data_IF_622493936912
#
_entry.id   IF_622493936912
#
_cell.length_a   1.000
_cell.length_b   1.000
_cell.length_c   1.000
_cell.angle_alpha   90.00
_cell.angle_beta   90.00
_cell.angle_gamma   90.00
#
_symmetry.space_group_name_H-M   'P 1'
#
loop_
_entity.id
_entity.type
_entity.pdbx_description
1 polymer ?
#
# COMPACT_ATOMS: atom_id res chain seq x y z
N UNK A 1 33.96 -41.01 -12.75
CA UNK A 1 32.43 -40.87 -11.75
C UNK A 1 32.70 -38.97 -11.93
N UNK A 2 32.59 -38.20 -12.95
CA UNK A 2 32.88 -37.15 -12.94
C UNK A 2 31.54 -36.11 -13.82
N UNK A 3 30.59 -37.22 -14.16
CA UNK A 3 29.05 -36.73 -14.82
C UNK A 3 27.89 -36.20 -14.37
N UNK A 4 27.71 -36.84 -13.06
CA UNK A 4 26.56 -36.38 -12.00
C UNK A 4 26.79 -35.58 -11.66
N UNK A 5 27.72 -34.67 -11.51
CA UNK A 5 27.48 -32.91 -10.57
C UNK A 5 27.24 -32.07 -11.77
N UNK A 6 27.99 -32.56 -12.95
CA UNK A 6 27.72 -31.05 -14.11
C UNK A 6 26.28 -31.21 -14.07
N UNK A 7 25.41 -33.05 -15.14
CA UNK A 7 24.25 -32.86 -14.47
C UNK A 7 23.09 -32.01 -13.57
N UNK A 8 23.80 -32.17 -12.17
CA UNK A 8 22.80 -31.46 -11.23
C UNK A 8 22.52 -30.15 -11.35
N UNK A 9 24.14 -29.35 -11.83
CA UNK A 9 24.36 -28.04 -11.52
C UNK A 9 23.63 -27.48 -12.97
N UNK A 10 23.58 -28.37 -13.79
CA UNK A 10 22.66 -27.86 -15.08
C UNK A 10 20.79 -27.88 -14.84
N UNK A 11 20.51 -29.24 -14.38
CA UNK A 11 19.17 -28.93 -13.42
C UNK A 11 18.96 -27.88 -12.85
N UNK A 12 19.73 -27.40 -12.15
CA UNK A 12 19.76 -26.00 -11.03
C UNK A 12 19.44 -25.02 -11.50
N UNK A 13 20.28 -24.64 -12.23
CA UNK A 13 20.48 -23.43 -13.34
C UNK A 13 19.09 -23.95 -14.41
N UNK A 14 18.79 -24.22 -14.81
CA UNK A 14 17.46 -24.51 -15.61
C UNK A 14 16.48 -23.96 -15.02
N UNK A 15 15.96 -24.95 -13.61
CA UNK A 15 15.25 -24.62 -12.71
C UNK A 15 15.17 -23.06 -12.15
N UNK A 16 15.99 -22.56 -11.91
CA UNK A 16 15.70 -21.16 -11.35
C UNK A 16 16.03 -20.58 -12.66
N UNK A 17 16.06 -20.27 -13.73
CA UNK A 17 15.96 -20.04 -15.17
C UNK A 17 14.48 -19.73 -15.16
N UNK A 18 13.73 -20.99 -15.10
CA UNK A 18 12.09 -21.19 -15.29
C UNK A 18 11.29 -20.73 -14.54
N UNK A 19 11.79 -20.53 -13.39
CA UNK A 19 11.10 -20.40 -11.78
C UNK A 19 11.17 -18.65 -11.91
N UNK A 20 12.33 -18.00 -12.78
CA UNK A 20 12.80 -16.03 -13.11
C UNK A 20 11.71 -15.90 -14.09
N UNK A 21 11.84 -16.74 -15.03
CA UNK A 21 11.24 -16.26 -16.58
C UNK A 21 9.36 -16.65 -16.00
N UNK A 22 8.75 -17.59 -15.01
CA UNK A 22 7.79 -17.53 -14.59
C UNK A 22 7.33 -16.62 -13.96
N UNK A 23 7.95 -16.23 -13.09
CA UNK A 23 7.71 -14.50 -12.26
C UNK A 23 7.88 -13.18 -12.97
N UNK A 24 8.43 -13.50 -14.50
CA UNK A 24 8.34 -12.20 -15.34
C UNK A 24 7.40 -12.27 -15.78
N UNK A 25 6.52 -13.62 -16.23
CA UNK A 25 5.68 -13.54 -16.90
C UNK A 25 4.23 -13.10 -16.30
N UNK A 26 4.05 -13.62 -15.28
CA UNK A 26 3.05 -12.96 -13.69
C UNK A 26 3.03 -12.01 -14.08
N UNK A 27 3.98 -11.75 -13.62
CA UNK A 27 4.52 -10.18 -13.48
C UNK A 27 3.92 -8.86 -14.42
N UNK A 28 3.96 -9.58 -15.74
CA UNK A 28 3.54 -8.88 -17.22
C UNK A 28 1.98 -8.79 -16.89
N UNK A 29 1.47 -9.91 -16.35
CA UNK A 29 0.10 -10.08 -16.79
C UNK A 29 -0.85 -9.90 -15.82
N UNK A 30 -0.38 -9.70 -14.64
CA UNK A 30 -0.76 -9.15 -13.50
C UNK A 30 -0.37 -7.69 -13.37
N UNK A 31 0.81 -7.16 -13.17
CA UNK A 31 0.86 -5.83 -13.29
C UNK A 31 0.54 -5.07 -14.77
N UNK A 32 -0.82 -5.26 -15.39
CA UNK A 32 -0.76 -3.91 -16.39
C UNK A 32 -0.45 -2.81 -15.51
N UNK A 33 0.40 -2.11 -16.38
CA UNK A 33 0.96 -0.90 -16.25
C UNK A 33 -0.05 0.36 -15.92
N UNK A 34 -0.70 0.54 -14.63
CA UNK A 34 -1.98 1.48 -13.75
C UNK A 34 -1.26 2.59 -14.32
N UNK A 35 -1.62 3.40 -14.93
CA UNK A 35 -1.55 5.18 -15.20
C UNK A 35 -2.45 5.26 -14.05
N UNK A 36 -1.59 5.51 -12.84
CA UNK A 36 -1.91 5.81 -11.45
C UNK A 36 -2.27 7.84 -11.89
N UNK A 37 -2.27 8.12 -12.61
CA UNK A 37 -2.43 9.83 -12.94
C UNK A 37 -3.61 9.59 -13.19
N UNK A 38 -4.51 9.12 -13.23
CA UNK A 38 -5.38 8.39 -13.40
C UNK A 38 -6.65 8.31 -12.49
N UNK A 39 -5.95 7.80 -11.08
CA UNK A 39 -6.39 7.38 -10.26
C UNK A 39 -7.81 8.75 -9.91
N UNK A 40 -9.06 7.90 -9.29
CA UNK A 40 -9.80 8.76 -8.65
C UNK A 40 -10.41 8.42 -7.71
N UNK A 41 -10.30 7.30 -6.94
CA UNK A 41 -10.29 7.13 -5.70
C UNK A 41 -9.15 6.11 -5.11
N UNK A 42 -8.49 6.94 -3.92
CA UNK A 42 -7.11 6.85 -3.44
C UNK A 42 -7.33 6.50 -1.88
N UNK A 43 -6.66 5.16 -1.48
CA UNK A 43 -6.31 4.87 -0.24
C UNK A 43 -5.14 4.81 0.29
N UNK A 44 -4.86 5.77 0.87
CA UNK A 44 -3.93 6.24 1.86
C UNK A 44 -3.80 5.34 2.95
N UNK A 45 -2.73 4.38 3.87
CA UNK A 45 -2.54 3.88 4.80
C UNK A 45 -1.80 4.41 5.76
N UNK A 46 -2.14 5.25 6.85
CA UNK A 46 -1.37 5.65 7.94
C UNK A 46 -1.90 4.91 9.01
N UNK A 47 -0.75 4.17 9.37
CA UNK A 47 -0.31 3.27 10.49
C UNK A 47 1.04 3.20 11.26
N UNK A 48 0.86 4.45 12.30
CA UNK A 48 1.79 4.36 13.27
C UNK A 48 1.70 4.98 14.49
N UNK A 49 2.96 5.67 15.60
CA UNK A 49 2.76 6.14 16.47
C UNK A 49 2.09 7.78 16.28
N UNK A 50 2.36 8.19 17.33
CA UNK A 50 1.51 10.10 17.66
C UNK A 50 2.46 10.67 16.21
N UNK A 51 3.63 10.67 16.63
CA UNK A 51 4.65 11.49 15.44
C UNK A 51 4.64 10.98 14.36
N UNK A 52 4.57 9.86 14.08
CA UNK A 52 4.57 9.24 12.29
C UNK A 52 3.26 10.17 11.77
N UNK A 53 2.13 10.22 12.76
CA UNK A 53 0.88 10.86 12.16
C UNK A 53 1.30 12.59 11.92
N UNK A 54 2.10 13.13 12.71
CA UNK A 54 2.04 14.55 12.31
C UNK A 54 3.27 14.48 10.72
N UNK A 55 4.18 13.91 11.13
CA UNK A 55 5.09 14.00 9.64
C UNK A 55 4.74 13.54 8.57
N UNK A 56 3.05 13.03 8.42
CA UNK A 56 2.31 11.99 7.58
C UNK A 56 1.65 13.10 6.37
N UNK A 57 1.12 14.37 7.59
CA UNK A 57 0.46 15.66 7.04
C UNK A 57 1.34 16.01 5.75
N UNK A 58 2.43 16.79 5.86
CA UNK A 58 3.02 17.03 4.87
C UNK A 58 2.80 16.11 3.18
N UNK A 59 2.95 15.05 3.44
CA UNK A 59 2.96 13.58 2.89
C UNK A 59 1.86 13.78 1.93
N UNK A 60 0.30 13.61 2.99
CA UNK A 60 -1.06 13.66 2.38
C UNK A 60 -1.04 15.23 1.80
N UNK A 61 -0.56 16.38 2.02
CA UNK A 61 -1.01 17.22 1.38
C UNK A 61 -0.51 17.46 0.07
N UNK A 62 1.25 16.80 -0.33
CA UNK A 62 1.67 17.10 -1.52
C UNK A 62 0.91 15.23 -2.62
N UNK A 63 0.18 14.42 -1.77
CA UNK A 63 -0.65 13.50 -2.51
C UNK A 63 -1.92 14.35 -3.17
N UNK A 64 -2.17 14.96 -2.35
CA UNK A 64 -3.29 15.86 -2.44
C UNK A 64 -3.48 16.96 -3.88
N UNK A 65 -1.76 17.84 -3.34
CA UNK A 65 -2.29 18.82 -4.93
C UNK A 65 -1.84 17.74 -6.11
N UNK A 66 -1.32 16.33 -6.32
CA UNK A 66 -0.88 15.73 -7.33
C UNK A 66 -2.56 15.41 -7.55
N UNK A 67 -3.60 15.15 -6.89
CA UNK A 67 -4.53 14.41 -7.01
C UNK A 67 -5.92 15.35 -6.70
N UNK A 68 -5.82 16.84 -7.43
CA UNK A 68 -6.93 17.40 -6.93
C UNK A 68 -8.43 17.13 -6.66
N UNK A 69 -8.97 16.50 -7.61
CA UNK A 69 -10.27 15.67 -8.01
C UNK A 69 -10.26 14.33 -7.80
N UNK A 70 -9.16 13.47 -7.02
CA UNK A 70 -9.20 12.52 -6.59
C UNK A 70 -10.55 12.05 -4.88
N UNK A 71 -10.98 11.31 -4.99
CA UNK A 71 -11.78 11.20 -3.08
C UNK A 71 -10.39 9.95 -2.63
N UNK A 72 -9.80 10.89 -1.60
CA UNK A 72 -9.19 10.24 -0.64
C UNK A 72 -9.29 9.96 0.81
N UNK A 73 -9.35 8.52 0.81
CA UNK A 73 -9.84 8.25 1.96
C UNK A 73 -8.40 7.82 2.99
N UNK A 74 -8.41 8.14 4.09
CA UNK A 74 -7.48 7.97 5.09
C UNK A 74 -7.72 6.69 6.05
N UNK A 75 -7.08 5.63 5.70
CA UNK A 75 -6.85 4.55 6.73
C UNK A 75 -5.92 4.78 7.99
N UNK A 76 -6.61 4.68 9.23
CA UNK A 76 -5.81 4.71 10.08
C UNK A 76 -6.32 3.91 11.69
N UNK A 77 -5.40 3.61 12.70
CA UNK A 77 -5.48 3.08 13.85
C UNK A 77 -6.65 4.25 14.50
N UNK A 78 -7.19 3.48 15.50
CA UNK A 78 -8.08 4.19 16.40
C UNK A 78 -7.49 4.63 17.54
N UNK A 79 -6.56 4.80 18.34
CA UNK A 79 -5.71 5.52 19.26
C UNK A 79 -5.28 6.51 18.91
N UNK A 80 -4.25 6.85 17.96
CA UNK A 80 -3.32 7.63 17.82
C UNK A 80 -3.99 7.94 16.59
N UNK A 81 -4.90 8.27 15.68
CA UNK A 81 -5.32 8.78 14.20
C UNK A 81 -6.15 9.74 14.58
N UNK A 82 -7.37 9.59 15.11
CA UNK A 82 -8.40 10.28 15.74
C UNK A 82 -7.55 11.99 15.93
N UNK A 83 -6.73 12.21 16.64
CA UNK A 83 -6.50 12.99 16.95
C UNK A 83 -5.87 14.44 16.10
N UNK A 84 -5.41 13.80 14.52
CA UNK A 84 -5.15 14.58 13.74
C UNK A 84 -6.14 14.58 12.74
N UNK A 85 -7.27 13.97 12.49
CA UNK A 85 -7.99 13.42 11.57
C UNK A 85 -8.89 14.91 11.46
N UNK A 86 -8.87 16.17 12.56
CA UNK A 86 -9.65 17.32 12.36
C UNK A 86 -9.14 17.95 11.60
N UNK A 87 -7.42 18.18 11.52
CA UNK A 87 -7.20 18.49 10.94
C UNK A 87 -7.24 18.59 9.44
N UNK A 88 -6.84 17.01 9.13
CA UNK A 88 -6.99 16.27 7.71
C UNK A 88 -7.99 16.95 6.88
N UNK A 89 -8.99 16.38 7.86
CA UNK A 89 -10.42 16.64 7.36
C UNK A 89 -10.95 18.53 7.33
N UNK A 90 -10.38 18.84 8.01
CA UNK A 90 -10.74 20.63 7.80
C UNK A 90 -10.10 21.16 6.84
N UNK A 91 -8.59 20.84 6.60
CA UNK A 91 -7.44 21.39 5.33
C UNK A 91 -8.25 20.52 4.14
N UNK A 92 -9.19 19.59 4.20
CA UNK A 92 -9.58 19.34 3.03
C UNK A 92 -8.78 18.03 2.15
N UNK A 93 -7.40 17.84 3.10
CA UNK A 93 -6.65 16.96 2.85
C UNK A 93 -6.87 15.76 2.07
N UNK A 94 -7.63 14.92 2.89
CA UNK A 94 -9.02 13.97 2.97
C UNK A 94 -10.48 14.06 2.79
N UNK A 95 -11.27 13.17 2.03
CA UNK A 95 -12.11 13.06 1.74
C UNK A 95 -12.83 12.38 3.42
N UNK A 96 -12.45 11.02 3.71
CA UNK A 96 -12.87 10.39 4.85
C UNK A 96 -11.81 10.04 5.35
N UNK A 97 -12.33 9.87 6.81
CA UNK A 97 -11.45 8.69 8.12
C UNK A 97 -11.61 7.38 7.86
N UNK A 98 -11.02 7.12 7.51
CA UNK A 98 -11.19 5.34 8.07
C UNK A 98 -10.69 4.42 9.10
N UNK A 99 -11.20 4.11 10.18
CA UNK A 99 -10.54 3.52 11.71
C UNK A 99 -10.33 2.04 11.77
N UNK A 100 -9.27 1.34 11.76
CA UNK A 100 -9.13 0.22 11.90
C UNK A 100 -9.38 0.22 13.42
N UNK A 101 -10.16 -1.05 13.52
CA UNK A 101 -10.36 -1.85 15.10
C UNK A 101 -9.95 -2.70 14.88
N UNK A 102 -9.28 -3.36 16.03
CA UNK A 102 -8.46 -4.68 16.27
C UNK A 102 -9.49 -5.76 15.87
N UNK A 103 -10.58 -5.65 16.76
CA UNK A 103 -11.69 -6.39 16.55
C UNK A 103 -12.82 -6.02 15.94
N UNK A 104 -12.34 -5.65 14.28
CA UNK A 104 -13.65 -5.12 13.20
C UNK A 104 -12.78 -5.41 12.30
N UNK A 105 -11.58 -6.11 11.90
CA UNK A 105 -10.34 -6.68 10.81
C UNK A 105 -11.54 -6.43 9.40
N UNK A 106 -12.48 -7.58 9.55
CA UNK A 106 -12.97 -8.37 8.95
C UNK A 106 -14.25 -7.27 8.25
N UNK A 107 -14.92 -6.37 8.91
CA UNK A 107 -15.62 -5.37 8.61
C UNK A 107 -14.78 -4.44 7.74
N UNK A 108 -13.27 -3.88 8.17
CA UNK A 108 -13.00 -3.05 7.72
C UNK A 108 -12.51 -3.36 6.22
N UNK A 109 -12.00 -4.74 5.91
CA UNK A 109 -11.43 -5.18 4.54
C UNK A 109 -13.18 -5.36 3.55
N UNK A 110 -13.89 -5.76 4.21
CA UNK A 110 -14.86 -5.91 3.27
C UNK A 110 -15.86 -4.60 2.66
N UNK A 111 -15.60 -3.73 3.58
CA UNK A 111 -15.84 -2.45 3.05
C UNK A 111 -14.61 -1.42 2.51
N UNK A 112 -13.40 -1.85 2.43
CA UNK A 112 -12.39 -1.42 1.44
C UNK A 112 -12.71 -1.78 0.19
N UNK A 113 -12.79 -3.67 0.34
CA UNK A 113 -13.41 -4.26 -1.04
C UNK A 113 -14.71 -3.46 -1.63
N UNK A 114 -15.31 -3.31 -1.17
CA UNK A 114 -16.72 -2.80 -1.77
C UNK A 114 -16.38 -1.24 -2.30
N UNK A 115 -15.37 -0.35 -1.73
CA UNK A 115 -15.01 0.95 -2.46
C UNK A 115 -14.69 1.08 -3.41
N UNK A 116 -13.67 -0.04 -3.84
CA UNK A 116 -12.73 -0.05 -5.34
C UNK A 116 -11.95 1.08 -5.18
N UNK A 117 -10.61 1.00 -4.63
CA UNK A 117 -9.73 1.97 -4.72
C UNK A 117 -8.98 1.44 -6.08
N UNK A 118 -8.68 2.65 -6.71
CA UNK A 118 -7.78 2.72 -7.61
C UNK A 118 -6.35 2.50 -7.25
N UNK A 119 -5.81 3.20 -6.21
CA UNK A 119 -4.16 3.33 -5.74
C UNK A 119 -4.59 3.10 -4.60
N UNK A 120 -3.35 2.45 -3.79
CA UNK A 120 -3.05 2.54 -2.44
C UNK A 120 -2.05 3.38 -2.57
N UNK A 121 -1.37 3.84 -1.33
CA UNK A 121 -0.53 4.47 -0.72
C UNK A 121 -0.39 4.27 0.67
N UNK A 122 0.95 3.22 0.79
CA UNK A 122 1.02 3.09 2.25
C UNK A 122 2.37 4.37 2.74
N UNK A 123 1.99 4.89 3.60
CA UNK A 123 2.98 5.90 4.31
C UNK A 123 4.05 5.13 5.12
N UNK A 124 5.19 5.43 5.03
CA UNK A 124 6.57 4.98 5.80
C UNK A 124 5.89 5.12 7.29
N UNK A 125 6.29 3.65 8.19
CA UNK A 125 6.10 3.56 9.18
C UNK A 125 7.59 3.55 9.94
N UNK A 126 7.52 4.25 11.12
CA UNK A 126 8.69 3.37 11.76
C UNK A 126 8.45 2.18 12.29
N UNK A 127 8.39 1.27 11.87
CA UNK A 127 8.71 -0.32 12.47
C UNK A 127 10.17 0.30 13.49
N UNK A 128 9.30 0.53 14.91
CA UNK A 128 10.11 0.70 15.94
C UNK A 128 11.32 -0.71 15.91
N UNK A 129 12.36 -0.37 15.60
CA UNK A 129 13.52 -1.15 16.08
C UNK A 129 14.07 -0.72 17.58
N UNK A 130 13.38 -1.14 18.71
CA UNK A 130 13.65 -1.26 20.19
C UNK A 130 13.51 -2.23 20.28
#
# INVERSE_FOLDING_TARGET
>A
MIGTDKIKIFYVKFLVFYRLMFIKIIRHIIFKKHDYKKSTKILINRDGAFGDSIVAIPSISVIRQNFPSAQIDLLTFSDHGITFSDIELKDNLVNNILVKNKKNRFITLTNLKKNKYDLFIQLPQNLGLY
#
